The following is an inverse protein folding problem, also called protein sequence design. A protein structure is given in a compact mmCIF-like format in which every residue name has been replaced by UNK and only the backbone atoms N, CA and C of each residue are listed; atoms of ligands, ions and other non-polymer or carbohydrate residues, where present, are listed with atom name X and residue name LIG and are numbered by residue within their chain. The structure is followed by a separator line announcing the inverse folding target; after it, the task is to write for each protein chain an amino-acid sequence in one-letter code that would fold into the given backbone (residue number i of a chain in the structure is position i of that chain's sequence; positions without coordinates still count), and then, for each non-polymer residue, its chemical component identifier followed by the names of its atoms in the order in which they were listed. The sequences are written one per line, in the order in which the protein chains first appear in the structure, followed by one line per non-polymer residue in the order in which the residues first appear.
data_IF_224874828989
#
_entry.id   IF_224874828989
#
_cell.length_a   1.000
_cell.length_b   1.000
_cell.length_c   1.000
_cell.angle_alpha   90.00
_cell.angle_beta   90.00
_cell.angle_gamma   90.00
#
_symmetry.space_group_name_H-M   'P 1'
#
loop_
_entity.id
_entity.type
_entity.pdbx_description
1 polymer ?
#
# COMPACT_ATOMS: atom_id res chain seq x y z
N UNK A 1 -20.75 12.67 18.58
CA UNK A 1 -20.06 12.77 17.43
C UNK A 1 -19.84 10.94 16.97
N UNK A 2 -20.52 10.78 15.82
CA UNK A 2 -20.26 9.17 16.12
C UNK A 2 -19.39 9.05 14.74
N UNK A 3 -18.08 8.37 15.10
CA UNK A 3 -17.14 8.42 13.93
C UNK A 3 -17.69 6.87 14.24
N UNK A 4 -18.27 6.98 12.82
CA UNK A 4 -18.33 5.70 11.59
C UNK A 4 -17.50 5.25 11.85
N UNK A 5 -17.63 3.58 11.78
CA UNK A 5 -16.27 2.57 11.62
C UNK A 5 -16.23 2.35 9.96
N UNK A 6 -15.10 2.43 9.13
CA UNK A 6 -14.88 1.59 8.28
C UNK A 6 -14.01 0.72 8.80
N UNK A 7 -14.19 -0.64 8.22
CA UNK A 7 -13.38 -1.85 7.93
C UNK A 7 -12.58 -1.90 7.54
N UNK A 8 -11.30 -2.09 7.78
CA UNK A 8 -10.57 -2.40 6.68
C UNK A 8 -10.70 -3.80 6.29
N UNK A 9 -11.00 -4.32 5.25
CA UNK A 9 -11.00 -5.36 4.76
C UNK A 9 -9.51 -5.97 4.82
N UNK A 10 -9.44 -7.10 6.16
CA UNK A 10 -8.08 -7.77 6.20
C UNK A 10 -8.33 -8.88 4.79
N UNK A 11 -7.21 -9.01 4.00
CA UNK A 11 -6.99 -10.07 3.58
C UNK A 11 -5.59 -10.45 3.27
N UNK A 12 -5.61 -12.01 3.76
CA UNK A 12 -4.33 -12.34 4.03
C UNK A 12 -4.10 -13.15 2.73
N UNK A 13 -3.14 -13.10 1.80
CA UNK A 13 -2.60 -14.06 1.00
C UNK A 13 -1.24 -13.78 -0.08
N UNK A 14 -0.03 -14.08 0.75
CA UNK A 14 0.83 -13.72 -0.43
C UNK A 14 1.02 -14.90 -1.36
N UNK A 15 1.27 -15.37 -2.77
CA UNK A 15 1.76 -15.78 -3.48
C UNK A 15 2.53 -14.60 -4.75
N UNK A 16 4.31 -15.32 -3.88
CA UNK A 16 4.97 -14.16 -4.91
C UNK A 16 5.30 -15.40 -6.37
N UNK A 17 5.62 -14.51 -7.54
CA UNK A 17 6.39 -14.35 -8.65
C UNK A 17 6.59 -13.55 -9.41
N UNK A 18 7.86 -12.86 -8.50
CA UNK A 18 8.14 -12.08 -9.49
C UNK A 18 8.98 -12.66 -10.95
N UNK A 19 8.43 -12.02 -12.14
CA UNK A 19 8.85 -11.77 -13.03
C UNK A 19 8.08 -11.02 -14.24
N UNK A 20 7.91 -9.77 -14.11
CA UNK A 20 7.54 -8.12 -15.23
C UNK A 20 7.07 -7.70 -13.86
N UNK A 21 8.03 -6.57 -13.63
CA UNK A 21 7.73 -5.86 -11.94
C UNK A 21 6.47 -4.21 -12.62
N UNK A 22 5.22 -4.76 -12.63
CA UNK A 22 4.17 -3.79 -12.72
C UNK A 22 3.72 -4.21 -10.80
N UNK A 23 3.28 -2.87 -10.31
CA UNK A 23 3.22 -2.87 -8.81
C UNK A 23 1.79 -3.95 -8.85
N UNK A 24 2.31 -4.64 -7.70
CA UNK A 24 0.32 -5.41 -7.52
C UNK A 24 -0.56 -3.96 -6.62
N UNK A 25 -1.81 -4.75 -7.05
CA UNK A 25 -2.18 -3.79 -6.05
C UNK A 25 -2.32 -4.18 -4.08
N UNK A 26 -1.88 -5.27 -4.16
CA UNK A 26 -1.37 -5.56 -2.75
C UNK A 26 -0.54 -5.22 -2.62
N UNK A 27 0.64 -5.02 -3.17
CA UNK A 27 2.10 -4.29 -2.87
C UNK A 27 1.86 -2.86 -2.37
N UNK A 28 0.90 -2.14 -3.23
CA UNK A 28 0.58 -1.11 -2.86
C UNK A 28 -0.23 -0.44 -2.22
N UNK A 29 -1.22 -1.50 -1.50
CA UNK A 29 -2.43 -1.54 -0.32
C UNK A 29 -1.12 -1.51 0.97
N UNK A 30 -0.35 -2.30 0.90
CA UNK A 30 0.69 -2.59 2.24
C UNK A 30 0.98 -1.29 2.57
N UNK A 31 1.50 -0.92 1.67
CA UNK A 31 2.93 -0.19 1.85
C UNK A 31 1.65 1.33 2.47
N UNK A 32 1.02 1.96 1.50
CA UNK A 32 0.23 2.47 1.94
C UNK A 32 -0.55 2.54 2.95
N UNK A 33 -1.12 1.44 3.52
CA UNK A 33 -1.56 1.41 5.30
C UNK A 33 -0.53 1.10 6.02
N UNK A 34 0.65 0.99 6.01
CA UNK A 34 1.88 0.89 6.97
C UNK A 34 1.84 2.78 7.02
N UNK A 35 2.47 3.20 5.84
CA UNK A 35 1.83 4.99 5.82
C UNK A 35 1.57 5.68 6.69
N UNK A 36 0.08 5.02 6.62
CA UNK A 36 -1.10 5.82 7.26
C UNK A 36 -1.16 5.16 8.28
N UNK A 37 -0.94 4.12 8.61
CA UNK A 37 -0.57 3.61 10.25
C UNK A 37 0.22 4.47 11.21
N UNK A 38 1.63 4.61 10.34
CA UNK A 38 2.40 5.18 11.12
C UNK A 38 2.36 6.49 11.37
N UNK A 39 1.51 7.38 10.71
CA UNK A 39 0.64 8.98 10.48
C UNK A 39 -0.71 9.11 11.64
N UNK A 40 -0.52 8.05 12.46
CA UNK A 40 -1.86 7.83 13.28
C UNK A 40 -3.18 7.91 12.64
N UNK A 41 -3.38 7.43 11.19
CA UNK A 41 -4.77 6.99 10.15
C UNK A 41 -5.67 8.14 10.38
N UNK A 42 -5.15 9.47 9.66
CA UNK A 42 -5.58 10.52 9.56
C UNK A 42 -6.88 10.20 8.14
N UNK A 43 -8.03 10.82 8.98
CA UNK A 43 -9.05 10.52 7.48
C UNK A 43 -9.05 11.65 6.05
N UNK A 44 -9.06 10.96 5.29
CA UNK A 44 -8.82 11.43 3.98
C UNK A 44 -7.36 11.72 3.48
N UNK A 45 -6.04 10.94 3.74
CA UNK A 45 -5.22 10.93 3.14
C UNK A 45 -4.85 9.66 2.87
N UNK A 46 -5.39 8.72 2.47
CA UNK A 46 -5.73 7.75 2.06
C UNK A 46 -5.57 6.89 1.03
N UNK A 47 -6.08 8.12 0.00
CA UNK A 47 -5.90 8.63 -1.39
C UNK A 47 -4.39 8.19 -1.53
N UNK A 48 -3.98 9.56 -0.99
CA UNK A 48 -2.30 10.18 -1.13
C UNK A 48 -1.38 9.28 -0.96
N UNK A 49 -1.66 8.72 0.08
CA UNK A 49 -0.86 7.76 0.51
C UNK A 49 -0.59 6.30 -0.23
N UNK A 50 -1.83 6.22 -1.11
CA UNK A 50 -1.88 4.92 -2.08
C UNK A 50 -1.27 5.86 -3.18
N UNK A 51 -1.14 6.40 -3.68
CA UNK A 51 -0.48 7.33 -4.76
C UNK A 51 0.80 7.21 -4.93
N UNK A 52 1.51 7.88 -3.28
CA UNK A 52 2.75 8.06 -2.95
C UNK A 52 3.26 6.23 -3.05
N UNK A 53 2.48 5.07 -2.25
CA UNK A 53 3.15 4.25 -2.45
C UNK A 53 3.11 3.48 -3.70
N UNK A 54 1.96 3.26 -4.71
CA UNK A 54 2.14 3.13 -5.30
C UNK A 54 3.73 3.79 -6.69
N UNK A 55 3.85 5.22 -6.62
CA UNK A 55 4.85 5.43 -7.28
C UNK A 55 6.11 5.18 -6.83
N UNK A 56 6.21 4.50 -5.79
CA UNK A 56 7.21 4.20 -4.48
C UNK A 56 7.62 3.18 -5.27
N UNK A 57 6.48 2.13 -4.77
CA UNK A 57 7.20 0.52 -5.50
C UNK A 57 7.13 0.32 -6.85
N UNK A 58 6.87 1.33 -7.79
CA UNK A 58 6.73 1.63 -8.96
C UNK A 58 8.47 1.78 -9.42
N UNK A 59 9.02 2.89 -8.46
CA UNK A 59 10.54 3.51 -8.47
C UNK A 59 11.18 2.34 -8.23
N UNK A 60 11.00 1.68 -6.92
CA UNK A 60 11.89 0.13 -6.69
C UNK A 60 11.57 -0.96 -7.82
N UNK A 61 10.30 -0.85 -8.25
CA UNK A 61 10.81 -2.48 -9.30
C UNK A 61 11.16 -1.54 -10.52
N UNK A 62 10.95 -0.40 -10.99
CA UNK A 62 12.03 -0.20 -12.36
C UNK A 62 13.40 -0.12 -11.83
N UNK A 63 13.69 0.38 -10.41
CA UNK A 63 15.32 0.08 -9.71
C UNK A 63 15.91 -1.14 -9.23
N UNK A 64 14.81 -2.36 -9.54
CA UNK A 64 15.35 -3.58 -9.00
C UNK A 64 15.74 -3.51 -7.55
N UNK A 65 15.41 -2.34 -6.54
CA UNK A 65 15.43 -2.84 -5.37
C UNK A 65 13.94 -3.29 -4.53
N UNK A 66 12.90 -3.61 -4.82
CA UNK A 66 12.03 -4.21 -4.55
C UNK A 66 12.02 -5.40 -3.82
N UNK A 67 12.74 -5.29 -2.50
CA UNK A 67 12.39 -6.48 -1.96
C UNK A 67 10.96 -7.07 -1.31
N UNK A 68 10.09 -8.23 -1.40
CA UNK A 68 8.88 -8.10 -1.03
C UNK A 68 9.05 -8.75 0.43
#
# INVERSE_FOLDING_TARGET
MSRVLSTPTSQPQATGTARTATPTHEQIAKRAYEKWCKRGRPQGTHQQDWLEAEMEIKRELANGTYRG
#
